data_IF_455092279512
#
_entry.id   IF_455092279512
#
_cell.length_a   1.000
_cell.length_b   1.000
_cell.length_c   1.000
_cell.angle_alpha   90.00
_cell.angle_beta   90.00
_cell.angle_gamma   90.00
#
_symmetry.space_group_name_H-M   'P 1'
#
loop_
_entity.id
_entity.type
_entity.pdbx_description
1 polymer ?
#
# COMPACT_ATOMS: atom_id res chain seq x y z
N UNK A 1 -28.13 -14.48 -4.16
CA UNK A 1 -27.24 -15.13 -4.76
C UNK A 1 -25.89 -14.01 -4.60
N UNK A 2 -25.96 -13.23 -6.13
CA UNK A 2 -25.04 -12.12 -6.26
C UNK A 2 -24.14 -11.60 -5.00
N UNK A 3 -24.75 -11.29 -3.98
CA UNK A 3 -24.28 -10.48 -2.80
C UNK A 3 -23.05 -11.50 -2.15
N UNK A 4 -23.36 -12.91 -1.87
CA UNK A 4 -22.70 -13.75 -1.50
C UNK A 4 -21.35 -14.18 -2.09
N UNK A 5 -21.40 -13.98 -3.43
CA UNK A 5 -20.26 -14.31 -4.64
C UNK A 5 -19.53 -12.84 -4.58
N UNK A 6 -20.04 -11.84 -4.44
CA UNK A 6 -19.37 -10.41 -4.69
C UNK A 6 -18.61 -10.02 -2.99
N UNK A 7 -19.33 -10.96 -1.83
CA UNK A 7 -19.19 -10.48 -0.76
C UNK A 7 -17.56 -11.93 -0.41
N UNK A 8 -17.73 -12.91 -1.16
CA UNK A 8 -16.85 -14.10 -1.05
C UNK A 8 -15.79 -13.78 -1.80
N UNK A 9 -15.78 -12.47 -2.89
CA UNK A 9 -14.52 -12.58 -3.58
C UNK A 9 -13.74 -10.92 -2.83
N UNK A 10 -14.18 -10.18 -2.41
CA UNK A 10 -14.01 -9.05 -1.98
C UNK A 10 -13.81 -9.46 -0.53
N UNK A 11 -14.05 -10.14 0.08
CA UNK A 11 -13.70 -10.63 1.75
C UNK A 11 -12.43 -11.85 1.78
N UNK A 12 -12.07 -12.28 0.44
CA UNK A 12 -10.91 -13.09 0.29
C UNK A 12 -9.96 -11.67 -0.14
N UNK A 13 -10.20 -11.31 -0.89
CA UNK A 13 -8.64 -9.90 -0.98
C UNK A 13 -8.79 -9.17 0.09
N UNK A 14 -9.71 -9.03 1.37
CA UNK A 14 -9.77 -8.06 2.27
C UNK A 14 -8.57 -9.19 3.19
N UNK A 15 -8.94 -9.87 3.39
CA UNK A 15 -8.05 -10.96 3.84
C UNK A 15 -7.00 -11.38 3.78
N UNK A 16 -6.54 -11.10 2.45
CA UNK A 16 -5.20 -11.00 2.08
C UNK A 16 -4.50 -9.86 2.38
N UNK A 17 -4.89 -8.53 2.23
CA UNK A 17 -4.46 -7.47 2.53
C UNK A 17 -4.31 -7.04 4.00
N UNK A 18 -5.25 -7.64 5.10
CA UNK A 18 -5.66 -7.83 6.24
C UNK A 18 -4.14 -8.91 6.84
N UNK A 19 -4.45 -9.72 6.37
CA UNK A 19 -2.86 -11.07 6.60
C UNK A 19 -1.45 -10.09 6.21
N UNK A 20 -1.35 -9.68 5.28
CA UNK A 20 0.12 -9.14 4.90
C UNK A 20 0.60 -7.85 5.93
N UNK A 21 -0.43 -7.17 5.66
CA UNK A 21 0.00 -6.00 7.09
C UNK A 21 0.17 -6.79 8.65
N UNK A 22 -0.34 -7.72 9.07
CA UNK A 22 -0.25 -8.45 9.91
C UNK A 22 1.38 -8.91 10.06
N UNK A 23 1.66 -9.52 8.68
CA UNK A 23 2.64 -10.31 9.06
C UNK A 23 3.87 -9.45 8.82
N UNK A 24 3.72 -7.93 8.25
CA UNK A 24 4.40 -6.90 8.26
C UNK A 24 4.84 -6.21 10.04
N UNK A 25 3.51 -6.67 10.64
CA UNK A 25 3.77 -5.81 11.78
C UNK A 25 4.99 -7.31 12.93
N UNK A 26 4.63 -8.52 12.87
CA UNK A 26 5.17 -9.44 12.88
C UNK A 26 6.71 -9.45 12.77
N UNK A 27 6.93 -9.11 11.57
CA UNK A 27 8.51 -8.83 11.47
C UNK A 27 9.18 -7.48 12.09
N UNK A 28 7.87 -6.71 12.84
CA UNK A 28 8.64 -5.56 13.52
C UNK A 28 9.06 -4.23 12.44
N UNK A 29 8.51 -4.15 11.47
CA UNK A 29 8.79 -3.18 10.59
C UNK A 29 7.72 -2.32 10.54
N UNK A 30 6.23 -2.70 11.47
CA UNK A 30 5.25 -1.60 11.10
C UNK A 30 5.31 -0.15 11.50
N UNK A 31 6.23 0.63 11.97
CA UNK A 31 6.14 1.83 11.75
C UNK A 31 6.50 2.82 10.64
N UNK A 32 8.09 1.89 10.82
CA UNK A 32 9.09 2.28 9.05
C UNK A 32 8.10 2.15 7.91
N UNK A 33 7.46 0.96 7.68
CA UNK A 33 7.20 0.52 6.23
C UNK A 33 5.82 1.55 6.10
N UNK A 34 4.60 1.98 7.28
CA UNK A 34 3.69 2.52 7.01
C UNK A 34 4.36 3.69 6.63
N UNK A 35 5.05 4.38 7.48
CA UNK A 35 5.83 6.36 7.34
C UNK A 35 6.00 6.25 6.16
N UNK A 36 6.44 5.51 5.43
CA UNK A 36 7.17 5.27 4.23
C UNK A 36 6.11 4.92 3.06
N UNK A 37 5.23 4.15 3.06
CA UNK A 37 4.37 3.76 2.15
C UNK A 37 2.72 4.06 2.48
N UNK A 38 2.55 5.40 3.30
CA UNK A 38 1.27 5.89 3.37
C UNK A 38 0.27 5.30 2.08
N UNK A 39 0.98 5.66 1.12
CA UNK A 39 -0.48 5.47 -0.48
C UNK A 39 -1.21 4.30 -0.14
N UNK A 40 -0.25 2.93 -0.28
CA UNK A 40 -0.11 1.76 -0.26
C UNK A 40 -1.25 1.28 0.98
N UNK A 41 -0.51 1.40 2.12
CA UNK A 41 -1.62 1.49 3.05
C UNK A 41 -3.29 1.84 3.09
N UNK A 42 -3.17 3.32 2.66
CA UNK A 42 -4.87 4.33 2.60
C UNK A 42 -5.65 3.36 1.24
N UNK A 43 -4.82 3.01 0.28
CA UNK A 43 -5.25 2.22 -0.92
C UNK A 43 -5.90 0.82 -0.50
N UNK A 44 -5.02 0.08 0.71
CA UNK A 44 -5.78 -0.90 0.85
C UNK A 44 -6.47 -0.62 1.91
N UNK A 45 -6.69 0.29 2.71
CA UNK A 45 -7.36 0.49 3.61
C UNK A 45 -9.20 0.76 2.91
N UNK A 46 -9.11 1.55 2.01
CA UNK A 46 -10.36 1.86 0.93
C UNK A 46 -10.80 0.68 0.40
N UNK A 47 -9.65 -0.30 -0.21
CA UNK A 47 -10.22 -1.17 -0.34
C UNK A 47 -10.94 -2.51 0.42
N UNK A 48 -10.56 -2.56 1.61
CA UNK A 48 -10.96 -3.75 2.84
C UNK A 48 -12.76 -2.26 3.43
N UNK A 49 -12.64 -1.18 3.06
CA UNK A 49 -13.81 -0.60 3.23
C UNK A 49 -14.96 -0.98 2.15
N UNK A 50 -14.43 -1.50 0.52
CA UNK A 50 -14.72 -1.45 -0.32
C UNK A 50 -15.68 -2.94 0.11
N UNK A 51 -15.10 -3.88 0.25
CA UNK A 51 -15.28 -5.10 0.52
C UNK A 51 -16.30 -4.85 1.72
N UNK A 52 -16.60 -4.26 2.87
CA UNK A 52 -16.98 -4.24 4.26
C UNK A 52 -18.60 -3.77 3.36
N UNK A 53 -18.63 -2.72 2.47
CA UNK A 53 -19.53 -2.09 1.77
C UNK A 53 -20.32 -3.24 0.97
N UNK A 54 -19.90 -4.07 0.69
CA UNK A 54 -20.97 -5.09 -0.15
C UNK A 54 -21.55 -5.98 1.20
N UNK A 55 -21.11 -6.19 2.27
CA UNK A 55 -21.68 -7.06 3.25
C UNK A 55 -22.98 -5.62 4.00
N UNK A 56 -22.33 -4.69 3.90
CA UNK A 56 -23.73 -3.62 4.45
C UNK A 56 -24.85 -3.55 2.99
N UNK A 57 -24.46 -3.60 2.01
CA UNK A 57 -25.72 -3.25 0.69
C UNK A 57 -26.12 -4.91 1.29
N UNK A 58 -25.71 -5.72 1.07
CA UNK A 58 -26.75 -6.97 1.40
C UNK A 58 -27.62 -7.16 2.79
N UNK A 59 -27.39 -6.94 3.45
CA UNK A 59 -27.88 -6.70 4.88
C UNK A 59 -29.29 -5.62 5.31
N UNK A 60 -28.53 -4.58 4.20
CA UNK A 60 -29.70 -3.14 3.52
C UNK A 60 -30.89 -4.58 2.89
N UNK A 61 -30.36 -4.97 1.89
CA UNK A 61 -31.40 -5.39 1.22
C UNK A 61 -31.91 -6.77 2.30
N UNK A 62 -31.55 -7.42 2.90
CA UNK A 62 -32.22 -8.35 3.39
C UNK A 62 -33.03 -8.14 4.71
N UNK A 63 -32.66 -7.28 5.38
CA UNK A 63 -32.81 -6.74 6.52
C UNK A 63 -33.11 -5.66 6.85
N UNK A 64 -33.22 -4.37 5.45
CA UNK A 64 -33.66 -3.12 5.50
C UNK A 64 -32.74 -2.43 6.92
N UNK A 65 -31.32 -2.84 7.38
CA UNK A 65 -30.51 -2.27 7.70
C UNK A 65 -29.95 -0.77 7.56
N UNK A 66 -30.14 0.27 8.16
CA UNK A 66 -29.42 1.38 7.53
C UNK A 66 -28.65 2.35 8.50
N UNK A 67 -27.04 2.42 8.07
CA UNK A 67 -26.64 3.35 8.87
C UNK A 67 -26.88 4.65 9.07
N UNK A 68 -26.74 5.34 10.58
CA UNK A 68 -27.07 6.51 10.32
C UNK A 68 -26.66 7.79 9.80
N UNK A 69 -25.10 7.16 8.91
CA UNK A 69 -24.53 8.08 8.16
C UNK A 69 -25.15 8.29 6.43
N UNK A 70 -26.06 7.12 6.53
CA UNK A 70 -26.64 6.98 4.51
C UNK A 70 -28.65 7.26 5.02
N UNK A 71 -28.70 8.56 5.51
CA UNK A 71 -30.20 8.91 5.62
C UNK A 71 -31.34 8.37 4.65
N UNK A 72 -30.83 7.66 3.46
CA UNK A 72 -31.51 6.78 2.97
C UNK A 72 -32.27 5.37 3.39
N UNK A 73 -33.54 5.40 3.25
CA UNK A 73 -33.90 4.02 4.14
C UNK A 73 -33.61 3.32 3.12
N UNK A 74 -34.15 2.08 3.31
CA UNK A 74 -33.96 0.62 2.66
C UNK A 74 -33.97 0.52 1.07
N UNK A 75 -32.77 0.57 0.54
CA UNK A 75 -32.98 0.33 -1.12
C UNK A 75 -33.55 -0.32 -1.55
N UNK A 76 -33.99 0.03 -2.86
CA UNK A 76 -34.87 -1.21 -3.85
C UNK A 76 -33.33 -2.14 -3.87
N UNK A 77 -33.69 -3.49 -4.38
CA UNK A 77 -32.71 -4.35 -4.27
C UNK A 77 -32.10 -5.22 -5.54
N UNK A 78 -32.01 -3.18 -6.93
CA UNK A 78 -31.76 -3.93 -7.86
C UNK A 78 -30.40 -2.56 -7.44
N UNK A 79 -30.61 -1.33 -6.79
CA UNK A 79 -29.56 -0.33 -6.38
C UNK A 79 -28.83 -1.12 -5.64
N UNK A 80 -29.27 -1.68 -3.90
CA UNK A 80 -28.46 -2.32 -3.52
C UNK A 80 -27.39 -3.52 -3.76
N UNK A 81 -27.80 -3.95 -5.20
CA UNK A 81 -27.29 -5.19 -5.74
C UNK A 81 -26.27 -4.70 -6.84
N UNK A 82 -26.74 -3.50 -7.52
CA UNK A 82 -25.68 -2.63 -8.52
C UNK A 82 -24.59 -2.23 -7.47
N UNK A 83 -24.32 -1.21 -6.18
CA UNK A 83 -23.59 -1.35 -5.42
C UNK A 83 -22.84 -2.03 -4.57
N UNK A 84 -23.79 -2.85 -4.29
CA UNK A 84 -22.53 -4.15 -4.11
C UNK A 84 -21.63 -4.83 -5.15
N UNK A 85 -22.09 -5.10 -6.36
CA UNK A 85 -21.00 -5.27 -7.13
C UNK A 85 -20.18 -4.59 -7.49
N UNK A 86 -20.39 -3.14 -7.18
CA UNK A 86 -19.55 -1.82 -7.92
C UNK A 86 -18.28 -2.00 -6.45
N UNK A 87 -18.72 -2.02 -5.71
CA UNK A 87 -17.59 -2.01 -4.17
C UNK A 87 -16.95 -3.55 -4.21
N UNK A 88 -17.24 -4.47 -4.96
CA UNK A 88 -16.21 -5.73 -4.70
C UNK A 88 -15.68 -5.55 -6.17
N UNK A 89 -16.01 -4.78 -7.16
CA UNK A 89 -15.32 -4.62 -8.61
C UNK A 89 -14.01 -3.43 -8.16
N UNK A 90 -14.56 -2.13 -7.37
CA UNK A 90 -13.58 -1.67 -6.66
C UNK A 90 -12.44 -2.02 -5.85
N UNK A 91 -12.92 -2.96 -5.07
CA UNK A 91 -12.28 -3.34 -3.44
C UNK A 91 -10.96 -4.32 -4.85
N UNK A 92 -11.40 -5.09 -5.93
CA UNK A 92 -10.79 -5.89 -6.25
C UNK A 92 -9.43 -5.15 -7.49
N UNK A 93 -10.27 -3.89 -8.09
CA UNK A 93 -9.62 -3.33 -8.95
C UNK A 93 -8.22 -2.38 -8.04
N UNK A 94 -8.45 -1.90 -7.09
CA UNK A 94 -7.41 -1.71 -5.93
C UNK A 94 -6.48 -2.55 -5.71
N UNK A 95 -6.99 -3.81 -5.20
CA UNK A 95 -5.96 -4.97 -5.10
C UNK A 95 -4.95 -5.38 -6.79
N UNK A 96 -5.48 -4.93 -7.69
CA UNK A 96 -5.02 -5.40 -9.03
C UNK A 96 -3.97 -3.95 -9.30
N UNK A 97 -4.51 -2.80 -9.09
CA UNK A 97 -3.31 -1.97 -8.82
C UNK A 97 -2.78 -1.56 -7.73
N UNK A 98 -3.08 -1.63 -6.64
CA UNK A 98 -2.22 -1.50 -5.32
C UNK A 98 -0.86 -2.95 -4.93
N UNK A 99 -1.50 -4.00 -5.57
CA UNK A 99 -0.68 -4.69 -4.63
C UNK A 99 -0.84 -6.46 -5.58
N UNK A 100 -0.97 -6.22 -7.05
CA UNK A 100 -1.08 -7.68 -7.96
C UNK A 100 0.22 -8.57 -7.48
N UNK A 101 1.82 -7.65 -7.67
CA UNK A 101 2.91 -8.44 -7.28
C UNK A 101 2.55 -9.19 -5.76
N UNK A 102 1.96 -8.61 -4.81
CA UNK A 102 1.89 -9.54 -3.49
C UNK A 102 1.07 -10.37 -3.26
N UNK A 103 0.43 -10.47 -4.47
CA UNK A 103 -0.48 -11.78 -4.10
C UNK A 103 -0.92 -12.76 -5.22
N UNK A 104 -0.08 -12.77 -5.72
CA UNK A 104 0.35 -13.96 -6.87
C UNK A 104 0.07 -15.22 -6.18
N UNK A 105 0.48 -15.82 -4.96
CA UNK A 105 0.64 -16.67 -5.04
C UNK A 105 -0.74 -16.76 -3.35
N UNK A 106 -1.71 -17.07 -3.35
CA UNK A 106 -2.80 -16.71 -2.52
C UNK A 106 -3.06 -17.95 -1.27
N UNK A 107 -1.65 -18.24 -1.00
CA UNK A 107 -1.52 -19.33 0.50
C UNK A 107 -1.20 -18.51 1.84
N UNK A 108 -1.26 -19.03 2.37
CA UNK A 108 -0.47 -18.67 3.66
C UNK A 108 1.07 -18.09 3.70
N UNK A 109 1.45 -19.26 2.81
CA UNK A 109 2.91 -19.44 3.23
C UNK A 109 3.55 -18.15 1.88
N UNK A 110 2.46 -18.10 0.59
CA UNK A 110 2.75 -17.09 -0.05
C UNK A 110 2.94 -15.67 -0.20
N UNK A 111 1.89 -15.40 1.06
CA UNK A 111 1.58 -14.18 1.56
C UNK A 111 2.93 -13.96 2.87
N UNK A 112 3.73 -14.73 3.58
CA UNK A 112 4.68 -14.37 4.38
C UNK A 112 5.80 -14.53 3.30
N UNK A 113 6.11 -15.05 2.23
CA UNK A 113 6.74 -15.03 1.44
C UNK A 113 6.74 -13.36 0.82
N UNK A 114 5.73 -13.03 0.11
CA UNK A 114 5.22 -12.51 -0.39
C UNK A 114 5.82 -10.55 0.58
N UNK A 115 5.48 -10.97 1.88
CA UNK A 115 6.05 -9.90 2.68
C UNK A 115 7.47 -9.91 2.87
N UNK A 116 8.10 -11.23 3.21
CA UNK A 116 9.58 -11.21 3.10
C UNK A 116 10.25 -10.44 1.73
N UNK A 117 9.44 -10.73 0.75
CA UNK A 117 10.26 -9.94 -0.85
C UNK A 117 9.91 -8.45 -0.60
N UNK A 118 8.74 -8.01 -0.09
CA UNK A 118 8.02 -6.61 0.01
C UNK A 118 9.30 -6.04 1.06
N UNK A 119 9.61 -6.34 2.13
CA UNK A 119 10.54 -5.89 3.45
C UNK A 119 12.20 -6.29 2.85
N UNK A 120 12.44 -6.88 1.99
CA UNK A 120 13.75 -7.24 1.59
C UNK A 120 13.90 -6.03 0.35
N UNK A 121 13.06 -5.61 -1.05
CA UNK A 121 13.62 -4.57 -1.89
C UNK A 121 13.57 -3.83 -1.26
N UNK A 122 12.86 -3.05 0.09
CA UNK A 122 13.18 -1.71 0.78
C UNK A 122 14.36 -1.52 1.17
N UNK A 123 14.33 -2.74 1.78
CA UNK A 123 16.44 -2.45 2.29
C UNK A 123 17.54 -2.44 1.31
N UNK A 124 17.15 -2.79 -0.28
CA UNK A 124 18.26 -3.39 -1.16
C UNK A 124 17.72 -1.63 -1.80
N UNK A 125 16.77 -1.20 -2.08
CA UNK A 125 16.30 0.35 -2.29
C UNK A 125 17.19 1.14 -1.72
N UNK A 126 16.93 0.83 -0.21
CA UNK A 126 17.35 1.91 0.64
C UNK A 126 19.44 1.84 0.54
N UNK A 127 19.47 0.95 0.61
CA UNK A 127 21.49 0.61 0.40
C UNK A 127 21.67 1.36 -0.18
N UNK A 128 20.60 1.31 -1.69
CA UNK A 128 21.18 1.56 -2.87
C UNK A 128 21.07 3.33 -2.72
N UNK A 129 20.22 3.77 -2.18
CA UNK A 129 20.27 5.70 -2.29
C UNK A 129 20.90 5.82 -1.59
N UNK A 130 21.27 5.23 -0.01
CA UNK A 130 22.49 5.88 1.15
C UNK A 130 23.77 5.69 0.16
N UNK A 131 24.05 4.62 -0.45
CA UNK A 131 24.99 4.83 -1.12
C UNK A 131 25.59 5.63 -1.97
N UNK A 132 24.00 5.66 -3.12
CA UNK A 132 24.39 6.72 -3.93
C UNK A 132 24.37 8.80 -3.19
N UNK A 133 23.78 8.56 -2.34
CA UNK A 133 24.17 10.20 -1.54
C UNK A 133 25.08 9.98 -0.96
N UNK A 134 25.65 8.98 -0.23
CA UNK A 134 27.35 8.96 0.24
C UNK A 134 28.46 9.45 -1.22
N UNK A 135 28.59 8.77 -2.12
CA UNK A 135 28.88 8.77 -3.31
C UNK A 135 28.75 10.19 -3.88
N UNK A 136 27.93 10.79 -3.49
CA UNK A 136 27.59 12.12 -4.18
C UNK A 136 28.40 13.43 -3.31
N UNK A 137 28.22 12.83 -2.08
CA UNK A 137 28.37 13.99 -1.09
C UNK A 137 30.09 14.05 -1.33
N UNK A 138 31.11 12.64 -1.68
CA UNK A 138 32.26 12.84 -1.43
C UNK A 138 32.70 13.52 -2.47
N UNK A 139 32.18 13.06 -3.57
CA UNK A 139 32.34 14.06 -4.94
C UNK A 139 32.41 15.97 -4.97
N UNK A 140 31.30 15.75 -3.61
CA UNK A 140 31.00 17.29 -3.67
C UNK A 140 32.26 18.19 -2.41
N UNK A 141 32.69 16.82 -1.56
CA UNK A 141 34.14 17.07 -0.92
C UNK A 141 35.16 17.53 -1.90
N UNK A 142 35.50 16.48 -2.40
CA UNK A 142 36.46 16.42 -3.63
C UNK A 142 36.83 17.87 -4.39
N UNK A 143 35.34 17.62 -4.95
CA UNK A 143 35.52 19.34 -5.80
C UNK A 143 35.86 20.37 -4.81
N UNK A 144 35.23 20.93 -3.92
CA UNK A 144 35.48 21.91 -2.79
C UNK A 144 36.79 21.72 -2.21
N UNK A 145 37.94 20.42 -2.22
CA UNK A 145 39.36 20.46 -1.72
C UNK A 145 39.74 20.94 -2.94
N UNK A 146 39.96 20.59 -4.22
CA UNK A 146 40.25 20.66 -5.31
C UNK A 146 40.16 22.07 -5.64
N UNK A 147 38.85 22.82 -5.28
CA UNK A 147 38.40 24.33 -5.54
C UNK A 147 39.49 25.61 -4.70
N UNK A 148 39.35 24.74 -3.52
CA UNK A 148 40.47 25.38 -2.00
C UNK A 148 41.97 25.55 -2.90
N UNK A 149 42.69 24.29 -3.31
CA UNK A 149 43.78 24.06 -3.59
C UNK A 149 44.35 24.76 -4.93
N UNK A 150 43.22 25.17 -5.53
CA UNK A 150 43.99 25.82 -7.04
C UNK A 150 43.29 27.27 -6.94
N UNK A 151 42.68 28.40 -5.48
CA UNK A 151 42.56 29.19 -4.98
C UNK A 151 43.94 29.63 -4.33
N UNK A 152 44.63 28.84 -3.25
CA UNK A 152 45.43 28.95 -2.74
C UNK A 152 46.95 28.97 -3.56
N UNK A 153 47.18 27.83 -4.59
CA UNK A 153 48.04 28.43 -5.71
C UNK A 153 48.24 29.70 -6.16
N UNK A 154 47.12 30.18 -6.86
CA UNK A 154 46.62 31.10 -7.16
C UNK A 154 47.42 32.53 -6.65
N UNK A 155 47.03 32.34 -5.17
CA UNK A 155 47.19 33.33 -4.08
C UNK A 155 49.24 33.81 -4.23
N UNK A 156 49.82 32.13 -4.44
CA UNK A 156 51.04 32.62 -4.13
C UNK A 156 51.90 32.52 -4.94
N UNK A 157 50.89 32.70 -6.36
CA UNK A 157 51.70 33.11 -7.50
C UNK A 157 51.52 34.65 -7.45
N UNK A 158 50.45 35.20 -6.91
CA UNK A 158 50.47 36.76 -6.62
C UNK A 158 51.45 37.37 -6.15
N UNK A 159 52.22 36.75 -5.32
CA UNK A 159 52.76 37.73 -4.66
C UNK A 159 54.36 37.84 -5.02
#
# INVERSE_FOLDING_TARGET
>A
MIYVLSGLLAGLYAAMVIGFWRDVRRFGKWKETIGREVHMFAMDGVSIYAALMVAYFAANDWYGFTLPLFSQGQLMSWQATLLAVACAVTSLSIGYFNGRERFLTPTYAGRREATLRFLASRQIIEAAEVAHALKVMQQHEARQAAGRTIEAEAREVGK
#
